data_IF_301773292863
#
_entry.id   IF_301773292863
#
_cell.length_a   1.000
_cell.length_b   1.000
_cell.length_c   1.000
_cell.angle_alpha   90.00
_cell.angle_beta   90.00
_cell.angle_gamma   90.00
#
_symmetry.space_group_name_H-M   'P 1'
#
loop_
_entity.id
_entity.type
_entity.pdbx_description
1 polymer ?
#
# COMPACT_ATOMS: atom_id res chain seq x y z
N UNK A 1 12.85 1.89 11.48
CA UNK A 1 12.56 0.67 10.91
C UNK A 1 14.15 0.75 10.42
N UNK A 2 14.80 -0.77 10.60
CA UNK A 2 15.86 -0.89 9.37
C UNK A 2 15.63 -0.56 8.27
N UNK A 3 16.69 -0.37 7.44
CA UNK A 3 16.78 -0.75 5.90
C UNK A 3 16.64 -2.21 5.09
N UNK A 4 15.63 -2.59 4.31
CA UNK A 4 15.28 -3.68 4.00
C UNK A 4 16.62 -4.27 3.63
N UNK A 5 16.61 -5.73 3.33
CA UNK A 5 17.42 -6.36 2.94
C UNK A 5 17.29 -6.65 1.58
N UNK A 6 18.01 -6.99 0.59
CA UNK A 6 17.90 -7.43 -0.75
C UNK A 6 17.17 -8.79 -1.34
N UNK A 7 17.19 -9.64 -0.29
CA UNK A 7 16.21 -10.26 -0.28
C UNK A 7 14.73 -10.25 0.05
N UNK A 8 14.49 -9.23 1.25
CA UNK A 8 13.40 -8.83 1.49
C UNK A 8 12.46 -7.85 -0.30
N UNK A 9 13.72 -7.06 -0.77
CA UNK A 9 13.67 -6.16 -1.90
C UNK A 9 13.23 -6.75 -3.20
N UNK A 10 13.70 -8.21 -3.27
CA UNK A 10 13.84 -8.71 -4.41
C UNK A 10 11.77 -9.52 -4.33
N UNK A 11 11.90 -9.94 -3.20
CA UNK A 11 10.60 -10.88 -2.72
C UNK A 11 9.53 -9.84 -3.20
N UNK A 12 9.23 -8.56 -2.84
CA UNK A 12 8.40 -7.72 -2.92
C UNK A 12 8.31 -7.29 -4.15
N UNK A 13 9.56 -7.31 -4.63
CA UNK A 13 9.73 -6.83 -6.20
C UNK A 13 8.67 -7.29 -7.36
N UNK A 14 9.24 -9.04 -6.89
CA UNK A 14 8.98 -9.68 -7.99
C UNK A 14 7.06 -10.37 -7.84
N UNK A 15 6.51 -10.09 -5.99
CA UNK A 15 5.16 -9.97 -6.21
C UNK A 15 4.32 -9.11 -6.77
N UNK A 16 5.00 -7.75 -6.52
CA UNK A 16 4.78 -6.52 -6.92
C UNK A 16 4.24 -6.49 -8.57
N UNK A 17 5.34 -7.23 -9.32
CA UNK A 17 5.45 -7.14 -10.62
C UNK A 17 4.10 -8.26 -11.03
N UNK A 18 4.05 -9.01 -10.53
CA UNK A 18 3.20 -10.16 -10.90
C UNK A 18 1.18 -9.67 -10.46
N UNK A 19 1.23 -9.05 -9.22
CA UNK A 19 -0.19 -8.55 -8.99
C UNK A 19 0.06 -7.09 -9.78
N UNK A 20 0.87 -6.11 -10.23
CA UNK A 20 0.25 -5.33 -11.31
C UNK A 20 0.00 -5.72 -12.84
N UNK A 21 0.58 -6.93 -13.35
CA UNK A 21 0.39 -7.78 -14.56
C UNK A 21 -0.57 -8.03 -14.34
N UNK A 22 -1.58 -8.52 -13.33
CA UNK A 22 -2.45 -9.37 -12.96
C UNK A 22 -3.85 -7.91 -13.59
N UNK A 23 -3.50 -6.95 -12.51
CA UNK A 23 -4.44 -6.03 -12.09
C UNK A 23 -4.59 -4.85 -13.19
N UNK A 24 -3.34 -4.44 -14.37
CA UNK A 24 -3.36 -3.22 -14.61
C UNK A 24 -4.19 -2.69 -15.86
N UNK A 25 -5.41 -3.93 -16.46
CA UNK A 25 -6.24 -3.41 -16.63
C UNK A 25 -7.41 -3.52 -15.90
N UNK A 26 -7.45 -3.43 -15.06
CA UNK A 26 -8.77 -3.47 -13.97
C UNK A 26 -8.89 -1.42 -13.28
N UNK A 27 -9.77 -1.02 -12.84
CA UNK A 27 -9.37 0.19 -12.16
C UNK A 27 -8.24 0.14 -10.41
N UNK A 28 -7.56 -0.86 -10.79
CA UNK A 28 -6.83 -0.91 -9.48
C UNK A 28 -5.34 -0.87 -9.89
N UNK A 29 -4.92 -0.10 -9.00
CA UNK A 29 -3.06 0.85 -8.88
C UNK A 29 -2.43 -0.23 -7.59
N UNK A 30 -1.50 -0.65 -7.58
CA UNK A 30 -0.62 -1.47 -6.99
C UNK A 30 0.81 -0.60 -6.81
N UNK A 31 1.11 0.11 -5.40
CA UNK A 31 1.85 0.25 -4.65
C UNK A 31 3.12 -0.16 -4.02
N UNK A 32 4.09 -0.12 -4.58
CA UNK A 32 5.25 -0.77 -3.54
C UNK A 32 5.73 0.78 -2.12
N UNK A 33 6.15 0.36 -1.50
CA UNK A 33 7.03 1.17 -0.16
C UNK A 33 7.64 2.21 -1.23
N UNK A 34 8.29 3.23 -0.47
CA UNK A 34 7.65 4.29 0.28
C UNK A 34 6.37 4.44 -0.23
N UNK A 35 5.08 4.20 0.28
CA UNK A 35 3.74 4.40 0.19
C UNK A 35 3.06 4.44 1.28
N UNK A 36 2.22 5.64 1.86
CA UNK A 36 1.59 6.31 3.02
C UNK A 36 0.08 5.42 2.56
N UNK A 37 -0.44 4.56 3.86
CA UNK A 37 -1.87 4.19 3.79
C UNK A 37 -2.30 5.04 5.22
N UNK A 38 -3.14 5.65 5.32
CA UNK A 38 -4.14 6.55 6.08
C UNK A 38 -5.28 6.03 6.58
N UNK A 39 -5.81 5.42 7.16
CA UNK A 39 -7.23 4.35 7.44
C UNK A 39 -8.40 5.78 7.90
N UNK A 40 -8.74 6.13 7.63
CA UNK A 40 -9.95 6.96 8.47
C UNK A 40 -10.93 6.00 9.41
N UNK A 41 -11.33 6.74 10.57
CA UNK A 41 -11.93 5.71 11.77
C UNK A 41 -13.19 6.01 11.40
N UNK A 42 -13.92 6.83 10.44
CA UNK A 42 -15.02 6.95 10.74
C UNK A 42 -16.15 8.24 9.35
N UNK A 43 -17.22 8.24 9.43
CA UNK A 43 -17.60 9.15 8.00
C UNK A 43 -17.79 11.16 8.20
N UNK A 44 -16.51 11.78 7.79
CA UNK A 44 -16.99 12.99 8.25
C UNK A 44 -15.44 14.09 8.96
N UNK A 45 -14.88 14.96 8.67
CA UNK A 45 -13.68 15.49 9.05
C UNK A 45 -12.16 15.00 8.36
N UNK A 46 -12.76 14.82 7.08
CA UNK A 46 -11.27 14.32 6.27
C UNK A 46 -10.27 13.54 7.14
N UNK A 47 -9.10 14.64 6.79
CA UNK A 47 -7.96 14.04 6.98
C UNK A 47 -7.39 14.41 8.54
N UNK A 48 -8.41 15.01 9.75
CA UNK A 48 -8.43 15.11 11.10
C UNK A 48 -8.68 13.72 11.73
N UNK A 49 -9.28 12.48 10.79
CA UNK A 49 -9.65 11.93 11.43
C UNK A 49 -8.24 10.80 11.10
N UNK A 50 -7.37 10.88 10.88
CA UNK A 50 -6.11 10.42 10.54
C UNK A 50 -5.24 10.14 11.67
N UNK A 51 -5.33 8.83 12.43
CA UNK A 51 -4.44 8.85 13.98
C UNK A 51 -3.62 7.88 13.59
N UNK A 52 -3.40 7.46 12.83
CA UNK A 52 -2.00 6.35 12.11
C UNK A 52 -2.07 6.38 10.99
N UNK A 53 -0.61 6.26 10.47
CA UNK A 53 0.04 6.17 9.06
C UNK A 53 0.86 4.89 9.51
N UNK A 54 0.42 4.02 8.01
CA UNK A 54 1.15 2.76 8.14
C UNK A 54 2.07 2.51 6.68
N UNK A 55 3.24 2.10 6.34
CA UNK A 55 4.09 1.89 5.39
C UNK A 55 3.79 0.18 4.91
N UNK A 56 2.97 -0.20 4.43
CA UNK A 56 3.27 -1.54 4.09
C UNK A 56 4.10 -1.69 2.43
N UNK A 57 4.64 -2.82 2.65
CA UNK A 57 5.59 -3.28 1.44
C UNK A 57 5.20 -3.32 0.34
N UNK A 58 3.49 -3.85 0.20
CA UNK A 58 2.70 -3.48 -1.31
C UNK A 58 1.75 -3.01 -0.47
N UNK A 59 0.55 -2.53 -1.17
CA UNK A 59 -0.97 -2.02 -1.43
C UNK A 59 -1.45 -2.32 -2.62
N UNK A 60 -2.68 -2.31 -2.91
CA UNK A 60 -3.17 -2.49 -3.83
C UNK A 60 -4.74 -1.79 -3.52
N UNK A 61 -5.27 -0.38 -4.22
CA UNK A 61 -6.53 0.21 -4.62
C UNK A 61 -7.26 0.08 -5.55
N UNK A 62 -8.07 -0.54 -5.53
CA UNK A 62 -9.13 -0.39 -6.89
C UNK A 62 -10.07 0.56 -7.16
N UNK A 63 -9.91 1.73 -5.39
CA UNK A 63 -10.93 2.91 -6.23
C UNK A 63 -10.03 4.12 -6.11
N UNK A 64 -10.41 4.82 -7.16
CA UNK A 64 -9.01 5.97 -7.45
C UNK A 64 -9.16 6.98 -6.40
N UNK A 65 -10.58 7.50 -6.39
CA UNK A 65 -10.73 8.09 -5.13
C UNK A 65 -9.90 8.02 -3.52
N UNK A 66 -9.26 7.09 -3.46
CA UNK A 66 -8.33 6.33 -2.15
C UNK A 66 -7.11 6.91 -2.36
N UNK A 67 -7.24 7.44 -3.54
CA UNK A 67 -5.50 7.62 -3.88
C UNK A 67 -5.21 9.08 -3.87
N UNK A 68 -4.31 9.84 -3.55
CA UNK A 68 -3.94 11.07 -3.56
C UNK A 68 -2.24 11.24 -3.36
N UNK A 69 -1.77 12.56 -3.68
CA UNK A 69 -0.17 12.87 -3.77
C UNK A 69 0.21 12.21 -2.73
N UNK A 70 -0.90 12.44 -1.59
CA UNK A 70 0.30 11.96 -0.12
C UNK A 70 -0.24 10.30 0.48
N UNK A 71 -0.58 9.56 -1.02
CA UNK A 71 -0.91 8.04 -0.83
C UNK A 71 -1.94 7.36 -0.60
N UNK A 72 -3.02 6.57 0.39
CA UNK A 72 -3.88 5.93 0.18
C UNK A 72 -4.37 6.37 1.42
N UNK A 73 -5.69 7.65 1.03
CA UNK A 73 -6.47 8.03 2.71
C UNK A 73 -7.71 7.00 1.87
N UNK A 74 -8.28 6.22 3.30
CA UNK A 74 -8.87 5.08 3.76
C UNK A 74 -7.86 3.67 3.44
N UNK A 75 -8.25 2.46 4.07
CA UNK A 75 -8.52 1.32 3.23
C UNK A 75 -8.23 0.70 2.13
N UNK A 76 -6.66 0.34 1.53
CA UNK A 76 -7.07 -0.15 0.69
C UNK A 76 -7.68 -1.89 0.16
N UNK A 77 -7.59 -2.21 -0.88
CA UNK A 77 -8.53 -3.36 -1.12
C UNK A 77 -7.83 -4.58 -0.54
N UNK A 78 -6.45 -4.41 -0.54
CA UNK A 78 -5.38 -5.65 0.13
C UNK A 78 -3.81 -4.65 0.31
N UNK A 79 -3.08 -5.48 1.49
CA UNK A 79 -2.14 -5.25 1.89
C UNK A 79 -1.10 -6.47 2.40
N UNK A 80 -0.01 -6.10 1.65
CA UNK A 80 1.41 -6.88 1.48
C UNK A 80 1.92 -6.68 2.63
N UNK A 81 2.73 -7.28 3.63
CA UNK A 81 3.67 -7.22 4.42
C UNK A 81 4.59 -8.54 4.37
N UNK A 82 5.75 -8.87 3.73
CA UNK A 82 6.64 -9.12 3.51
C UNK A 82 7.49 -9.35 5.03
N UNK A 83 7.94 -11.03 5.49
CA UNK A 83 9.26 -11.00 6.59
C UNK A 83 9.96 -11.91 5.94
N UNK A 84 11.27 -11.66 6.07
CA UNK A 84 12.03 -12.63 6.21
C UNK A 84 12.00 -13.84 6.95
N UNK A 85 11.63 -14.86 6.47
CA UNK A 85 12.35 -15.85 7.89
C UNK A 85 13.31 -15.91 8.29
N UNK A 86 13.88 -15.83 9.76
CA UNK A 86 15.02 -16.04 10.21
C UNK A 86 15.67 -17.84 9.80
#
# INVERSE_FOLDING_TARGET
MPAPTSAHQQLASNFHGVSWNCLRRQPCRVFSVPFDVRPLRGTGNGDAQITTVVQPDISASCDRAKSDKRGCLDAPDWLGIFEEAQ
#
